data_IF_887881568554
#
_entry.id   IF_887881568554
#
_cell.length_a   1.000
_cell.length_b   1.000
_cell.length_c   1.000
_cell.angle_alpha   90.00
_cell.angle_beta   90.00
_cell.angle_gamma   90.00
#
_symmetry.space_group_name_H-M   'P 1'
#
loop_
_entity.id
_entity.type
_entity.pdbx_description
1 polymer ?
#
# COMPACT_ATOMS: atom_id res chain seq x y z
N UNK A 1 3.06 36.17 -4.41
CA UNK A 1 1.63 36.18 -4.64
C UNK A 1 1.68 35.09 -3.62
N UNK A 2 0.88 35.06 -2.46
CA UNK A 2 0.67 33.90 -1.93
C UNK A 2 -0.45 33.00 -1.79
N UNK A 3 -0.30 31.87 -2.28
CA UNK A 3 -0.72 30.69 -2.68
C UNK A 3 -1.45 29.95 -1.23
N UNK A 4 -2.36 30.52 -0.65
CA UNK A 4 -3.27 30.17 0.59
C UNK A 4 -3.39 28.76 -0.03
N UNK A 5 -3.05 27.70 0.34
CA UNK A 5 -3.57 26.14 0.00
C UNK A 5 -5.50 26.04 -0.09
N UNK A 6 -5.77 25.88 -1.19
CA UNK A 6 -7.51 26.21 -1.18
C UNK A 6 -7.87 25.02 -0.84
N UNK A 7 -7.58 23.68 -1.28
CA UNK A 7 -8.42 22.46 -0.67
C UNK A 7 -7.10 21.67 -0.31
N UNK A 8 -7.65 20.64 1.38
CA UNK A 8 -6.31 20.08 1.65
C UNK A 8 -6.53 18.35 1.06
N UNK A 9 -7.77 17.94 0.34
CA UNK A 9 -7.64 17.09 -0.43
C UNK A 9 -9.16 17.13 -1.57
N UNK A 10 -8.46 16.58 -3.03
CA UNK A 10 -8.70 17.09 -4.23
C UNK A 10 -8.99 15.80 -5.19
N UNK A 11 -10.30 15.75 -5.04
CA UNK A 11 -10.73 14.55 -6.00
C UNK A 11 -10.99 14.74 -7.48
N UNK A 12 -10.49 14.23 -8.60
CA UNK A 12 -11.05 14.20 -9.49
C UNK A 12 -11.63 13.06 -10.47
N UNK A 13 -12.85 13.05 -11.18
CA UNK A 13 -13.48 11.76 -11.58
C UNK A 13 -13.28 11.84 -13.05
N UNK A 14 -13.74 10.74 -14.18
CA UNK A 14 -14.28 11.36 -15.19
C UNK A 14 -13.21 10.46 -16.12
N UNK A 15 -12.24 9.67 -15.51
CA UNK A 15 -11.45 9.22 -16.40
C UNK A 15 -11.60 7.77 -17.13
N UNK A 16 -11.87 7.71 -18.05
CA UNK A 16 -12.01 6.23 -18.88
C UNK A 16 -11.39 5.31 -19.06
N UNK A 17 -10.05 5.58 -18.35
CA UNK A 17 -8.61 4.50 -18.73
C UNK A 17 -7.47 5.28 -18.46
N UNK A 18 -6.31 4.73 -18.48
CA UNK A 18 -5.04 5.49 -18.25
C UNK A 18 -4.45 5.88 -19.44
N UNK A 19 -5.00 7.41 -19.95
CA UNK A 19 -4.56 8.32 -21.02
C UNK A 19 -3.59 9.42 -20.32
N UNK A 20 -2.63 9.09 -20.59
CA UNK A 20 -1.13 9.83 -19.60
C UNK A 20 -1.69 11.37 -20.22
N UNK A 21 -1.78 12.02 -21.34
CA UNK A 21 -2.05 12.78 -21.20
C UNK A 21 -3.09 14.04 -20.54
N UNK A 22 -4.51 13.27 -20.37
CA UNK A 22 -5.65 13.90 -19.35
C UNK A 22 -5.17 13.56 -18.36
N UNK A 23 -4.62 12.51 -17.48
CA UNK A 23 -3.66 12.31 -16.43
C UNK A 23 -2.87 13.62 -15.73
N UNK A 24 -1.88 13.70 -16.64
CA UNK A 24 -1.07 14.97 -16.71
C UNK A 24 -1.77 16.37 -16.39
N UNK A 25 -2.87 16.70 -17.10
CA UNK A 25 -3.69 17.54 -17.15
C UNK A 25 -4.21 18.13 -15.97
N UNK A 26 -4.82 16.94 -15.83
CA UNK A 26 -5.51 16.66 -14.45
C UNK A 26 -5.05 16.81 -12.85
N UNK A 27 -3.44 16.03 -12.73
CA UNK A 27 -3.09 16.78 -12.11
C UNK A 27 -1.81 17.40 -11.89
N UNK A 28 -1.77 18.27 -12.48
CA UNK A 28 -1.62 20.12 -12.49
C UNK A 28 -2.50 20.88 -11.95
N UNK A 29 -4.04 20.68 -12.56
CA UNK A 29 -5.15 21.20 -11.54
C UNK A 29 -4.99 21.03 -10.50
N UNK A 30 -4.86 19.49 -9.77
CA UNK A 30 -5.29 19.10 -8.64
C UNK A 30 -4.28 19.56 -7.37
N UNK A 31 -2.62 19.46 -8.61
CA UNK A 31 -1.76 20.09 -7.46
C UNK A 31 -1.81 21.53 -7.38
N UNK A 32 -2.25 22.03 -8.47
CA UNK A 32 -2.74 23.53 -8.09
C UNK A 32 -3.77 24.16 -6.63
N UNK A 33 -5.32 23.31 -7.06
CA UNK A 33 -6.20 23.16 -6.20
C UNK A 33 -5.51 23.07 -4.67
N UNK A 34 -4.55 22.10 -4.94
CA UNK A 34 -3.79 21.92 -3.23
C UNK A 34 -2.72 22.84 -2.81
N UNK A 35 -2.57 23.92 -3.53
CA UNK A 35 -1.87 25.28 -2.80
C UNK A 35 -0.77 24.57 -3.83
N UNK A 36 -0.22 24.27 -4.90
CA UNK A 36 0.95 23.94 -6.22
C UNK A 36 1.65 22.58 -5.57
N UNK A 37 2.73 22.39 -6.28
CA UNK A 37 3.74 21.22 -5.82
C UNK A 37 4.61 21.67 -3.91
N UNK A 38 5.29 20.44 -3.43
CA UNK A 38 5.67 21.03 -2.61
C UNK A 38 6.98 21.42 -2.37
N UNK A 39 7.21 22.36 -1.50
CA UNK A 39 8.43 23.51 -1.63
C UNK A 39 9.55 22.71 -2.06
N UNK A 40 9.63 21.52 -1.48
CA UNK A 40 10.89 20.76 -1.79
C UNK A 40 11.14 20.40 -3.41
N UNK A 41 9.92 20.24 -4.12
CA UNK A 41 10.37 20.28 -5.88
C UNK A 41 10.72 21.92 -6.34
N UNK A 42 12.11 21.94 -6.35
CA UNK A 42 12.42 22.87 -7.02
C UNK A 42 13.53 22.23 -8.43
N UNK A 43 13.89 23.16 -9.22
CA UNK A 43 14.98 22.40 -9.90
C UNK A 43 16.25 21.92 -9.35
N UNK A 44 16.81 20.33 -9.89
CA UNK A 44 17.61 19.65 -9.23
C UNK A 44 17.19 18.86 -8.15
N UNK A 45 16.54 19.36 -7.62
CA UNK A 45 15.45 18.50 -6.49
C UNK A 45 15.84 17.10 -6.51
N UNK A 46 16.06 16.36 -5.69
CA UNK A 46 15.64 14.39 -6.14
C UNK A 46 14.45 14.43 -5.29
N UNK A 47 13.92 13.77 -5.88
CA UNK A 47 12.27 13.49 -5.84
C UNK A 47 11.87 11.83 -5.68
N UNK A 48 11.77 11.21 -4.77
CA UNK A 48 11.41 9.83 -4.63
C UNK A 48 10.01 9.44 -4.73
N UNK A 49 9.49 8.66 -5.95
CA UNK A 49 8.17 8.42 -6.12
C UNK A 49 7.99 7.19 -5.22
N UNK A 50 7.36 6.99 -4.44
CA UNK A 50 6.82 5.63 -3.86
C UNK A 50 5.79 5.30 -4.39
N UNK A 51 5.85 4.35 -5.24
CA UNK A 51 4.99 3.77 -5.42
C UNK A 51 4.05 2.52 -4.86
N UNK A 52 3.33 2.06 -4.86
CA UNK A 52 2.06 0.64 -4.78
C UNK A 52 2.58 -0.85 -5.63
N UNK A 53 3.78 -1.42 -5.22
CA UNK A 53 4.62 -2.22 -5.93
C UNK A 53 3.77 -4.09 -5.21
N UNK A 54 2.61 -4.09 -4.68
CA UNK A 54 1.91 -5.22 -3.90
C UNK A 54 3.05 -6.62 -4.27
N UNK A 55 3.09 -6.73 -5.71
CA UNK A 55 3.06 -8.07 -6.59
C UNK A 55 2.96 -7.88 -7.87
N UNK A 56 4.22 -8.44 -8.43
CA UNK A 56 4.95 -8.65 -10.00
C UNK A 56 3.61 -9.03 -10.60
N UNK A 57 2.55 -8.18 -11.04
CA UNK A 57 1.52 -8.36 -11.82
C UNK A 57 0.90 -7.60 -12.93
N UNK A 58 0.62 -7.80 -13.61
CA UNK A 58 0.32 -6.84 -15.04
C UNK A 58 -0.56 -5.76 -14.30
N UNK A 59 -0.34 -4.33 -14.96
CA UNK A 59 -1.28 -2.63 -14.13
C UNK A 59 -2.69 -3.46 -14.65
N UNK A 60 -3.34 -4.22 -15.11
CA UNK A 60 -4.91 -4.45 -15.50
C UNK A 60 -5.36 -5.44 -14.64
N UNK A 61 -3.90 -5.81 -13.16
CA UNK A 61 -4.85 -6.64 -12.11
C UNK A 61 -5.30 -5.68 -11.14
N UNK A 62 -4.80 -3.74 -11.55
CA UNK A 62 -5.70 -3.15 -10.80
C UNK A 62 -4.78 -3.13 -9.35
N UNK A 63 -3.93 -4.09 -8.80
CA UNK A 63 -2.87 -4.86 -7.95
C UNK A 63 -2.30 -3.43 -7.69
N UNK A 64 -1.39 -2.99 -8.28
CA UNK A 64 -0.29 -1.77 -8.36
C UNK A 64 -0.42 -0.89 -8.67
N UNK A 65 -0.16 0.27 -8.20
CA UNK A 65 -0.30 1.66 -9.33
C UNK A 65 0.16 1.49 -10.29
N UNK A 66 -0.88 2.33 -11.59
CA UNK A 66 -0.55 1.85 -12.79
C UNK A 66 0.66 2.87 -13.29
N UNK A 67 1.09 2.08 -14.13
CA UNK A 67 2.49 2.82 -14.79
C UNK A 67 2.51 3.95 -15.50
N UNK A 68 0.77 4.32 -16.54
CA UNK A 68 0.73 5.55 -16.58
C UNK A 68 0.65 6.93 -15.77
N UNK A 69 0.24 6.32 -14.30
CA UNK A 69 -0.07 7.62 -13.35
C UNK A 69 1.22 7.52 -12.75
N UNK A 70 2.05 6.62 -12.65
CA UNK A 70 3.60 7.10 -12.15
C UNK A 70 4.21 7.96 -13.30
N UNK A 71 4.23 7.57 -14.72
CA UNK A 71 4.99 8.37 -15.89
C UNK A 71 4.20 9.61 -15.77
N UNK A 72 3.09 10.11 -15.57
CA UNK A 72 2.81 11.42 -15.63
C UNK A 72 3.04 12.32 -14.44
N UNK A 73 3.17 11.94 -13.33
CA UNK A 73 4.25 12.36 -12.15
C UNK A 73 5.07 12.59 -12.40
N UNK A 74 5.65 11.77 -12.40
CA UNK A 74 7.63 11.70 -12.88
C UNK A 74 7.99 12.37 -13.76
N UNK A 75 7.24 12.55 -15.14
CA UNK A 75 6.96 13.76 -16.01
C UNK A 75 6.78 15.39 -15.90
N UNK A 76 6.25 15.19 -15.29
CA UNK A 76 5.66 16.89 -14.76
C UNK A 76 6.83 17.22 -13.64
N UNK A 77 7.40 16.63 -12.63
CA UNK A 77 8.54 16.92 -11.99
C UNK A 77 9.78 16.93 -12.50
N UNK A 78 9.98 16.14 -14.07
CA UNK A 78 11.07 16.04 -14.40
C UNK A 78 11.03 17.59 -15.73
N UNK A 79 10.10 17.79 -15.63
CA UNK A 79 9.86 19.38 -16.37
C UNK A 79 9.95 20.45 -15.58
N UNK A 80 10.02 20.38 -14.40
CA UNK A 80 10.25 21.36 -13.16
C UNK A 80 12.05 21.13 -12.89
N UNK A 81 12.80 20.53 -13.78
CA UNK A 81 13.86 20.14 -13.26
C UNK A 81 14.52 19.11 -12.34
N UNK A 82 14.01 18.61 -11.62
CA UNK A 82 13.84 17.71 -10.92
C UNK A 82 14.56 16.16 -11.09
N UNK A 83 15.35 15.64 -10.44
CA UNK A 83 15.74 14.02 -10.56
C UNK A 83 14.26 13.52 -9.85
N UNK A 84 14.37 12.07 -10.59
CA UNK A 84 13.30 11.40 -10.43
C UNK A 84 13.30 10.12 -10.05
N UNK A 85 13.41 9.05 -8.82
CA UNK A 85 13.84 7.93 -8.79
C UNK A 85 12.24 7.38 -8.42
N UNK A 86 11.82 6.09 -9.12
CA UNK A 86 10.45 4.95 -8.68
C UNK A 86 10.94 4.06 -7.62
N UNK A 87 10.54 3.26 -6.93
CA UNK A 87 10.74 2.99 -5.88
C UNK A 87 9.67 1.98 -4.93
N UNK A 88 9.85 0.81 -4.15
CA UNK A 88 8.65 0.41 -3.53
C UNK A 88 9.73 -0.64 -2.51
N UNK A 89 9.15 -1.39 -2.19
CA UNK A 89 9.84 -2.56 -1.24
C UNK A 89 8.35 -3.73 -1.12
N UNK A 90 8.13 -4.58 -2.42
CA UNK A 90 7.41 -5.61 -2.47
C UNK A 90 7.88 -6.81 -1.76
N UNK A 91 6.20 -7.44 -1.48
CA UNK A 91 6.46 -9.07 -0.70
C UNK A 91 7.21 -9.76 -2.34
N UNK A 92 8.14 -10.50 -1.54
CA UNK A 92 8.62 -11.52 -2.37
C UNK A 92 9.45 -11.30 -3.56
N UNK A 93 10.40 -10.13 -3.06
CA UNK A 93 11.50 -9.27 -4.44
C UNK A 93 12.54 -9.97 -4.29
N UNK A 94 12.94 -11.15 -3.11
CA UNK A 94 14.11 -12.13 -3.24
C UNK A 94 14.01 -12.99 -4.33
N UNK A 95 12.81 -13.02 -5.69
CA UNK A 95 12.76 -13.65 -6.49
C UNK A 95 13.69 -12.20 -7.74
N UNK A 96 13.90 -11.19 -7.66
CA UNK A 96 14.49 -10.29 -8.37
C UNK A 96 13.68 -8.75 -8.42
N UNK A 97 13.79 -8.15 -8.26
CA UNK A 97 13.27 -6.63 -8.39
C UNK A 97 12.45 -6.70 -9.58
N UNK A 98 13.69 -6.85 -10.70
CA UNK A 98 13.77 -6.30 -12.44
C UNK A 98 12.24 -6.61 -12.81
N UNK A 99 12.11 -8.12 -12.38
CA UNK A 99 10.70 -8.47 -12.45
C UNK A 99 9.23 -7.60 -12.26
N UNK A 100 9.34 -7.24 -11.00
CA UNK A 100 8.36 -6.12 -11.00
C UNK A 100 8.24 -4.64 -11.33
N UNK A 101 9.34 -4.77 -11.53
CA UNK A 101 9.24 -3.34 -13.37
C UNK A 101 9.01 -3.71 -14.27
N UNK A 102 9.38 -5.16 -14.45
CA UNK A 102 8.80 -5.30 -16.02
C UNK A 102 7.15 -5.19 -15.90
N UNK A 103 7.36 -6.62 -14.96
CA UNK A 103 5.52 -6.58 -15.19
C UNK A 103 3.94 -6.29 -14.93
N UNK A 104 5.16 -5.03 -13.89
CA UNK A 104 4.21 -3.48 -13.46
C UNK A 104 4.38 -2.63 -14.36
N UNK A 105 5.11 -2.48 -15.34
CA UNK A 105 5.30 -1.44 -16.74
C UNK A 105 6.12 -0.24 -15.67
N UNK A 106 7.12 -0.32 -14.24
CA UNK A 106 7.77 0.38 -14.06
C UNK A 106 9.26 1.16 -14.82
N UNK A 107 9.51 -0.38 -15.87
CA UNK A 107 10.35 0.08 -16.79
C UNK A 107 10.34 0.55 -17.82
N UNK A 108 9.08 1.10 -18.18
CA UNK A 108 8.59 1.40 -19.22
C UNK A 108 7.97 2.91 -18.57
N UNK A 109 7.30 3.23 -17.52
CA UNK A 109 7.16 4.57 -17.10
C UNK A 109 8.30 5.47 -16.62
N UNK A 110 9.72 4.30 -16.31
CA UNK A 110 10.71 5.20 -15.85
C UNK A 110 11.71 5.62 -17.20
N UNK A 111 11.66 5.25 -18.50
CA UNK A 111 11.81 5.21 -19.33
C UNK A 111 11.09 6.22 -20.04
N UNK A 112 9.94 6.30 -20.46
CA UNK A 112 8.90 7.74 -20.75
C UNK A 112 9.13 8.55 -19.88
N UNK A 113 9.19 8.42 -18.88
CA UNK A 113 9.74 10.00 -17.79
C UNK A 113 10.66 10.55 -17.34
N UNK A 114 12.02 9.34 -17.98
CA UNK A 114 13.64 9.76 -17.82
C UNK A 114 13.68 10.14 -16.43
N UNK A 115 13.03 9.02 -15.24
CA UNK A 115 13.06 8.31 -14.56
C UNK A 115 14.30 7.51 -14.07
N UNK A 116 14.73 7.50 -12.90
CA UNK A 116 15.63 6.09 -12.32
C UNK A 116 14.68 5.46 -11.92
N UNK A 117 15.13 4.10 -11.45
CA UNK A 117 14.47 2.93 -10.59
C UNK A 117 15.38 2.95 -9.31
N UNK A 118 15.25 2.88 -8.55
CA UNK A 118 15.70 2.85 -6.90
C UNK A 118 15.08 1.11 -5.99
N UNK A 119 15.80 0.35 -6.07
CA UNK A 119 15.53 -1.16 -4.83
C UNK A 119 15.99 -1.17 -4.01
N UNK A 120 14.91 -0.16 -3.29
CA UNK A 120 14.75 -0.43 -2.23
C UNK A 120 15.60 -1.85 -0.97
N UNK A 121 15.24 -3.02 -1.67
CA UNK A 121 16.47 -4.02 -0.92
C UNK A 121 17.62 -3.90 -0.58
N UNK A 122 18.20 -3.97 -2.50
CA UNK A 122 19.56 -3.39 -2.37
C UNK A 122 19.95 -2.20 -1.81
N UNK A 123 19.28 -1.11 -0.99
CA UNK A 123 19.65 -0.07 -0.82
C UNK A 123 19.96 -0.15 0.48
N UNK A 124 19.71 -1.20 1.40
CA UNK A 124 19.90 -1.59 3.04
C UNK A 124 19.01 -0.63 3.86
N UNK A 125 18.63 -0.96 4.90
CA UNK A 125 17.60 0.02 5.92
C UNK A 125 18.64 0.86 7.07
N UNK A 126 18.05 1.50 8.04
CA UNK A 126 17.76 2.22 8.63
C UNK A 126 16.98 2.15 9.56
N UNK A 127 17.42 1.61 11.06
CA UNK A 127 16.10 1.60 12.23
C UNK A 127 16.26 3.61 12.39
N UNK A 128 14.64 3.21 12.14
CA UNK A 128 13.67 4.40 12.84
C UNK A 128 13.14 4.32 14.04
N UNK A 129 13.54 5.65 14.90
CA UNK A 129 12.24 5.47 16.12
C UNK A 129 11.22 6.32 16.03
N UNK A 130 9.70 5.91 16.25
CA UNK A 130 9.06 6.20 16.42
C UNK A 130 7.83 5.61 17.11
N UNK A 131 7.83 7.07 18.08
CA UNK A 131 7.22 7.18 19.80
C UNK A 131 7.33 5.77 20.18
N UNK A 132 8.32 5.50 20.76
CA UNK A 132 9.23 4.55 21.44
C UNK A 132 9.49 3.04 20.38
N UNK A 133 9.03 3.05 19.75
CA UNK A 133 8.86 1.60 18.52
C UNK A 133 10.24 1.98 17.81
N UNK A 134 11.05 0.94 17.38
CA UNK A 134 11.78 1.27 16.33
C UNK A 134 11.69 -0.46 14.78
N UNK A 135 11.79 0.44 13.79
CA UNK A 135 11.36 0.09 12.45
C UNK A 135 12.37 0.13 11.51
N UNK A 136 12.89 -1.20 11.09
CA UNK A 136 13.58 -1.03 9.52
C UNK A 136 12.88 -0.29 8.24
N UNK A 137 13.15 0.70 8.20
CA UNK A 137 12.98 1.69 6.85
C UNK A 137 14.07 1.46 5.75
N UNK A 138 13.26 1.13 4.45
CA UNK A 138 14.87 1.58 3.53
C UNK A 138 15.85 2.74 3.39
N UNK A 139 16.93 2.71 3.19
CA UNK A 139 17.06 4.21 3.38
C UNK A 139 16.62 4.92 2.53
N UNK A 140 16.32 4.42 1.10
CA UNK A 140 15.58 5.38 -0.09
C UNK A 140 14.52 6.44 0.51
N UNK A 141 14.03 6.33 1.52
CA UNK A 141 12.65 6.65 2.38
C UNK A 141 13.53 7.79 3.40
N UNK A 142 14.71 7.73 3.78
CA UNK A 142 15.05 8.25 4.84
C UNK A 142 16.54 9.22 4.82
N UNK A 143 16.70 8.91 3.83
CA UNK A 143 17.97 10.33 2.76
C UNK A 143 18.40 9.53 1.32
N UNK A 144 18.80 11.06 0.99
CA UNK A 144 19.01 11.11 -0.51
C UNK A 144 18.39 11.91 -1.37
N UNK A 145 17.00 11.90 -0.59
CA UNK A 145 16.01 12.72 -1.20
C UNK A 145 15.14 13.50 -0.97
N UNK A 146 14.63 14.70 -1.24
CA UNK A 146 14.42 16.10 -0.94
C UNK A 146 13.13 16.02 -0.90
N UNK A 147 12.21 15.55 -1.37
CA UNK A 147 10.84 15.72 -1.64
C UNK A 147 10.56 13.67 -2.02
N UNK A 148 9.81 13.39 -1.18
CA UNK A 148 8.64 12.28 -0.92
C UNK A 148 7.57 11.96 -1.71
N UNK A 149 6.97 11.79 -2.77
CA UNK A 149 5.74 11.22 -3.14
C UNK A 149 5.02 10.01 -3.28
N UNK A 150 4.54 9.79 -2.52
CA UNK A 150 3.46 8.38 -2.23
C UNK A 150 2.26 8.58 -3.64
N UNK A 151 2.69 7.45 -3.91
CA UNK A 151 1.83 7.52 -5.51
C UNK A 151 1.04 5.66 -4.79
N UNK A 152 -0.08 6.10 -4.49
CA UNK A 152 -0.88 4.68 -3.89
C UNK A 152 -2.33 4.09 -5.06
N UNK A 153 -2.44 2.75 -4.40
CA UNK A 153 -3.59 2.21 -5.41
C UNK A 153 -4.68 1.90 -4.31
N UNK A 154 -6.14 2.76 -4.78
CA UNK A 154 -7.60 2.53 -4.00
C UNK A 154 -8.23 1.21 -4.37
N UNK A 155 -7.88 0.20 -2.96
CA UNK A 155 -8.62 -1.07 -3.35
C UNK A 155 -8.85 -1.72 -1.78
N UNK A 156 -9.97 -2.52 -1.46
CA UNK A 156 -10.09 -3.35 -0.59
C UNK A 156 -9.00 -4.16 0.02
N UNK A 157 -8.85 -4.12 1.77
CA UNK A 157 -7.87 -4.88 1.68
C UNK A 157 -8.63 -6.17 3.10
N UNK A 158 -8.91 -7.30 3.34
CA UNK A 158 -9.46 -8.60 4.00
C UNK A 158 -9.02 -7.72 5.48
N UNK A 159 -8.43 -7.40 5.95
CA UNK A 159 -7.70 -7.15 7.18
C UNK A 159 -7.78 -5.83 8.12
N UNK A 160 -7.42 -4.88 6.67
CA UNK A 160 -7.71 -3.07 7.12
C UNK A 160 -8.65 -2.73 6.70
N UNK A 161 -9.82 -3.23 6.20
CA UNK A 161 -11.01 -2.73 5.38
C UNK A 161 -10.33 -2.43 4.08
N UNK A 162 -9.82 -1.59 3.66
CA UNK A 162 -9.01 -0.35 2.82
C UNK A 162 -7.63 -0.81 2.38
N UNK A 163 -6.86 -0.58 1.59
CA UNK A 163 -5.55 0.20 1.28
C UNK A 163 -5.14 1.34 0.40
N UNK A 164 -5.14 1.88 0.86
CA UNK A 164 -4.95 3.62 0.38
C UNK A 164 -3.66 3.93 0.90
N UNK A 165 -3.59 5.11 1.07
CA UNK A 165 -2.26 6.49 1.16
C UNK A 165 -1.66 6.10 1.93
N UNK A 166 -2.02 6.01 3.53
CA UNK A 166 -1.47 5.62 4.72
C UNK A 166 -0.68 4.31 4.81
N UNK A 167 -1.51 3.12 4.67
CA UNK A 167 -0.96 2.08 4.27
C UNK A 167 -0.39 2.03 3.25
N UNK A 168 -0.40 2.45 2.38
CA UNK A 168 0.95 2.76 1.16
C UNK A 168 2.14 2.32 1.92
N UNK A 169 2.09 3.26 2.78
CA UNK A 169 3.70 3.56 4.23
C UNK A 169 4.10 1.92 4.13
N UNK A 170 3.66 1.10 4.42
CA UNK A 170 3.69 -0.02 4.66
C UNK A 170 4.79 -0.85 3.84
N UNK A 171 4.54 -0.84 2.49
CA UNK A 171 5.58 -0.56 1.91
C UNK A 171 7.13 -0.24 1.58
N UNK A 172 7.63 0.91 2.82
CA UNK A 172 8.93 0.92 3.21
C UNK A 172 9.52 0.26 4.08
N UNK A 173 9.43 -0.67 4.92
CA UNK A 173 9.41 -1.60 5.29
C UNK A 173 10.58 -2.73 4.44
N UNK A 174 11.92 -3.15 4.38
CA UNK A 174 12.00 -3.67 3.23
C UNK A 174 12.29 -5.57 3.74
N UNK A 175 12.43 -6.68 2.81
CA UNK A 175 12.85 -8.30 3.00
C UNK A 175 11.42 -8.25 4.04
N UNK A 176 11.59 -9.15 5.12
CA UNK A 176 10.72 -10.02 5.70
C UNK A 176 10.00 -9.05 7.01
N UNK A 177 10.47 -7.94 6.73
CA UNK A 177 10.04 -6.83 8.26
C UNK A 177 8.34 -6.74 8.23
N UNK A 178 7.93 -6.65 6.79
CA UNK A 178 6.18 -6.67 6.74
C UNK A 178 5.66 -7.57 7.30
N UNK A 179 6.14 -9.16 7.09
CA UNK A 179 5.38 -10.01 7.07
C UNK A 179 5.41 -10.32 9.08
N UNK A 180 6.72 -9.82 9.52
CA UNK A 180 6.89 -9.83 10.95
C UNK A 180 6.00 -8.87 11.33
N UNK A 181 6.18 -8.01 11.14
CA UNK A 181 4.67 -6.93 11.54
C UNK A 181 3.68 -7.26 11.60
N UNK A 182 2.98 -8.17 10.54
CA UNK A 182 1.59 -8.46 10.55
C UNK A 182 1.75 -9.60 11.38
N UNK A 183 2.68 -10.50 11.62
CA UNK A 183 2.45 -11.58 12.88
C UNK A 183 2.79 -11.11 14.14
N UNK A 184 3.05 -10.20 14.47
CA UNK A 184 3.56 -9.18 15.96
C UNK A 184 2.13 -8.96 15.90
N UNK A 185 1.32 -8.07 15.08
CA UNK A 185 -0.25 -7.22 15.25
C UNK A 185 -0.95 -8.17 14.49
N UNK A 186 -1.54 -9.26 15.52
CA UNK A 186 -2.36 -10.05 14.63
C UNK A 186 -3.96 -9.62 14.99
N UNK A 187 -4.33 -8.14 16.19
CA UNK A 187 -5.43 -7.46 15.90
C UNK A 187 -5.12 -6.34 14.76
N UNK A 188 -6.73 -5.70 13.80
CA UNK A 188 -6.08 -4.39 12.95
C UNK A 188 -5.52 -3.59 13.74
N UNK A 189 -6.37 -2.98 15.39
CA UNK A 189 -5.86 -2.43 15.99
C UNK A 189 -4.72 -2.34 16.30
N UNK A 190 -3.66 -3.38 16.76
CA UNK A 190 -2.21 -3.35 16.48
C UNK A 190 -1.54 -2.88 15.32
N UNK A 191 -1.65 -3.54 14.25
CA UNK A 191 -1.12 -3.14 12.80
C UNK A 191 -1.57 -1.73 12.61
N UNK A 192 -2.91 -1.24 13.13
CA UNK A 192 -2.74 0.16 12.37
C UNK A 192 -1.72 1.16 13.30
N UNK A 193 -1.49 1.23 14.27
CA UNK A 193 -0.14 1.67 14.93
C UNK A 193 1.40 1.55 14.36
N UNK A 194 1.38 0.53 14.08
CA UNK A 194 2.98 0.25 12.94
C UNK A 194 2.17 0.98 11.85
N UNK A 195 1.73 0.73 10.88
CA UNK A 195 0.84 1.68 9.47
C UNK A 195 0.86 3.17 10.10
N UNK A 196 0.54 3.82 11.58
CA UNK A 196 0.71 5.04 11.29
C UNK A 196 2.03 5.64 11.79
N UNK A 197 2.67 4.68 12.74
CA UNK A 197 4.34 4.69 12.57
C UNK A 197 4.78 5.16 11.32
N UNK A 198 5.16 4.10 10.62
CA UNK A 198 5.62 3.76 9.35
C UNK A 198 5.46 5.41 8.33
N UNK A 199 3.66 6.07 8.32
CA UNK A 199 3.21 6.75 7.43
C UNK A 199 4.31 7.97 8.42
N UNK A 200 3.87 7.77 9.19
CA UNK A 200 5.13 9.58 10.43
C UNK A 200 6.73 9.31 10.03
N UNK A 201 7.14 8.34 9.73
CA UNK A 201 8.68 7.94 9.68
C UNK A 201 8.70 8.27 8.22
N UNK A 202 7.68 7.86 7.12
CA UNK A 202 8.01 8.19 5.91
C UNK A 202 8.20 9.37 5.39
N UNK A 203 7.15 10.58 6.16
CA UNK A 203 7.18 11.97 6.33
C UNK A 203 6.95 12.12 4.60
N UNK A 204 5.75 11.98 4.16
CA UNK A 204 5.75 12.06 2.96
C UNK A 204 4.95 13.35 2.44
N UNK A 205 5.13 14.01 1.60
CA UNK A 205 5.29 15.46 1.36
C UNK A 205 4.09 16.01 0.15
N UNK A 206 3.91 14.62 -0.33
CA UNK A 206 2.60 14.55 -1.77
C UNK A 206 1.45 13.06 -1.12
N UNK A 207 0.47 13.14 -1.48
CA UNK A 207 0.24 11.60 -1.48
C UNK A 207 -0.89 11.60 -2.69
N UNK A 208 -0.98 10.63 -4.25
CA UNK A 208 -1.62 10.53 -4.59
C UNK A 208 -2.40 8.94 -5.23
N UNK A 209 -3.66 8.91 -4.52
CA UNK A 209 -4.42 7.87 -5.27
C UNK A 209 -4.84 7.69 -6.27
N UNK A 210 -3.96 6.82 -6.92
CA UNK A 210 -4.49 5.95 -8.38
C UNK A 210 -5.76 5.23 -8.33
N UNK A 211 -7.24 5.68 -8.60
CA UNK A 211 -8.62 4.73 -8.11
C UNK A 211 -9.00 4.67 -9.60
N UNK A 212 -8.44 5.08 -11.03
CA UNK A 212 -8.87 4.98 -11.86
C UNK A 212 -9.65 3.21 -12.35
N UNK A 213 -8.27 2.54 -11.74
CA UNK A 213 -8.41 0.75 -11.75
C UNK A 213 -8.67 0.49 -9.99
N UNK A 214 -9.98 0.28 -9.62
CA UNK A 214 -9.49 -0.47 -7.83
C UNK A 214 -9.83 -1.59 -8.67
N UNK A 215 -9.62 -2.31 -6.84
CA UNK A 215 -10.18 -4.01 -6.21
C UNK A 215 -11.38 -3.43 -5.31
N UNK A 216 -12.28 -4.15 -5.35
CA UNK A 216 -13.37 -5.04 -4.26
C UNK A 216 -13.55 -5.54 -3.80
N UNK A 217 -14.62 -6.58 -3.01
CA UNK A 217 -14.28 -8.03 -2.25
C UNK A 217 -13.37 -7.84 -1.24
N UNK A 218 -12.69 -9.56 -2.18
CA UNK A 218 -11.94 -9.76 -1.09
C UNK A 218 -10.05 -9.25 -1.61
N UNK A 219 -9.76 -7.56 -1.71
CA UNK A 219 -8.53 -7.43 -1.97
C UNK A 219 -8.02 -7.67 -0.74
N UNK A 220 -6.60 -7.58 -0.68
CA UNK A 220 -5.86 -6.36 -1.77
C UNK A 220 -4.98 -7.40 -3.22
N UNK A 221 -5.27 -8.64 -3.35
CA UNK A 221 -4.69 -8.98 -4.31
C UNK A 221 -5.71 -9.73 -5.41
N UNK A 222 -5.23 -10.86 -6.13
CA UNK A 222 -5.96 -11.60 -6.98
C UNK A 222 -7.67 -11.98 -6.65
N UNK A 223 -7.55 -11.96 -5.59
CA UNK A 223 -8.47 -12.70 -4.84
C UNK A 223 -10.23 -11.56 -5.18
N UNK A 224 -9.94 -10.54 -5.27
CA UNK A 224 -10.71 -9.37 -5.40
C UNK A 224 -11.14 -9.04 -6.16
N UNK A 225 -12.45 -8.68 -6.88
CA UNK A 225 -13.03 -8.07 -8.11
C UNK A 225 -12.24 -6.83 -8.73
N UNK A 226 -11.98 -6.46 -9.90
CA UNK A 226 -11.68 -5.75 -10.37
C UNK A 226 -12.66 -4.44 -11.39
N UNK A 227 -12.50 -3.26 -10.69
CA UNK A 227 -13.13 -2.64 -11.02
C UNK A 227 -12.77 -0.86 -11.47
N UNK A 228 -14.13 -0.38 -12.70
CA UNK A 228 -13.57 0.94 -12.95
C UNK A 228 -13.73 1.73 -12.44
N UNK A 229 -13.51 2.50 -11.05
CA UNK A 229 -13.92 3.29 -10.69
C UNK A 229 -13.77 5.15 -11.56
N UNK A 230 -12.74 5.26 -12.15
CA UNK A 230 -12.25 6.02 -12.69
C UNK A 230 -11.91 7.24 -12.20
N UNK A 231 -11.08 7.08 -11.22
CA UNK A 231 -10.83 8.70 -10.52
C UNK A 231 -9.40 8.89 -9.76
N UNK A 232 -8.85 9.99 -9.55
CA UNK A 232 -7.98 10.07 -9.34
C UNK A 232 -8.05 11.28 -8.21
N UNK A 233 -7.41 10.42 -6.94
CA UNK A 233 -7.15 12.28 -5.70
C UNK A 233 -5.73 12.39 -5.38
N UNK A 234 -5.74 13.30 -4.56
CA UNK A 234 -4.27 13.94 -4.34
C UNK A 234 -4.48 14.57 -2.53
N UNK A 235 -3.54 15.08 -1.77
CA UNK A 235 -3.47 15.35 -0.81
C UNK A 235 -2.27 15.23 0.12
N UNK A 236 -1.26 16.77 0.81
CA UNK A 236 -0.66 16.33 1.45
C UNK A 236 -0.44 15.49 2.92
N UNK A 237 -2.30 15.20 3.61
CA UNK A 237 -1.39 14.37 4.25
C UNK A 237 -2.55 13.47 3.88
N UNK A 238 -1.65 12.07 4.11
CA UNK A 238 -2.56 10.62 3.96
C UNK A 238 -3.88 10.07 4.88
N UNK A 239 -3.82 10.89 5.91
CA UNK A 239 -4.61 10.38 6.93
C UNK A 239 -5.88 11.25 6.17
N UNK A 240 -6.03 12.29 5.63
CA UNK A 240 -7.37 13.21 5.67
C UNK A 240 -7.72 12.71 4.04
N UNK A 241 -6.80 12.05 3.12
CA UNK A 241 -6.54 11.40 1.87
C UNK A 241 -7.92 10.23 2.37
N UNK A 242 -7.30 9.51 2.80
CA UNK A 242 -7.93 8.03 3.71
C UNK A 242 -8.89 8.26 4.02
N UNK A 243 -9.48 8.84 4.87
CA UNK A 243 -10.55 9.57 5.37
C UNK A 243 -11.66 10.16 4.58
N UNK A 244 -11.31 10.73 3.48
CA UNK A 244 -12.11 11.16 2.90
C UNK A 244 -12.91 10.22 1.55
N UNK A 245 -11.78 9.06 1.23
CA UNK A 245 -11.98 8.40 0.27
C UNK A 245 -13.12 7.19 0.66
N UNK A 246 -12.92 6.91 2.14
CA UNK A 246 -13.02 5.91 3.03
C UNK A 246 -14.67 6.57 2.90
N UNK A 247 -14.96 7.83 3.16
CA UNK A 247 -16.55 7.85 3.29
C UNK A 247 -17.46 8.06 2.28
N UNK A 248 -16.31 8.54 1.21
CA UNK A 248 -16.96 8.37 -0.14
C UNK A 248 -17.47 6.78 -0.46
N UNK A 249 -16.51 6.24 -0.39
CA UNK A 249 -16.45 4.86 -0.55
C UNK A 249 -17.61 4.25 0.37
N UNK A 250 -18.70 4.76 1.37
CA UNK A 250 -19.84 4.16 2.46
C UNK A 250 -19.03 3.37 3.54
N UNK A 251 -17.91 4.00 4.17
CA UNK A 251 -17.03 3.22 5.03
C UNK A 251 -17.00 4.48 6.02
N UNK A 252 -17.66 4.15 7.28
CA UNK A 252 -17.26 5.52 8.13
C UNK A 252 -15.51 5.46 8.65
N UNK A 253 -15.24 6.49 8.80
CA UNK A 253 -13.96 6.90 8.77
C UNK A 253 -13.19 5.97 10.10
N UNK A 254 -14.04 6.02 10.85
CA UNK A 254 -13.46 5.23 12.42
C UNK A 254 -13.33 4.01 11.82
N UNK A 255 -13.95 3.24 10.86
CA UNK A 255 -13.49 1.85 11.04
C UNK A 255 -12.38 2.03 10.13
N UNK A 256 -11.35 2.83 9.57
CA UNK A 256 -10.46 2.77 9.35
C UNK A 256 -9.67 2.70 10.43
N UNK A 257 -9.46 1.73 11.15
CA UNK A 257 -8.15 2.01 12.59
C UNK A 257 -7.10 2.65 12.39
N UNK A 258 -6.35 2.68 11.21
CA UNK A 258 -4.83 3.60 11.33
C UNK A 258 -5.15 4.91 11.05
N UNK A 259 -6.49 5.40 10.36
CA UNK A 259 -7.15 6.83 10.64
C UNK A 259 -7.59 7.01 11.95
N UNK A 260 -8.20 6.89 12.65
CA UNK A 260 -9.01 6.89 14.30
C UNK A 260 -7.17 7.01 14.94
N UNK A 261 -6.40 6.20 14.79
CA UNK A 261 -5.02 6.05 14.98
C UNK A 261 -4.31 7.32 14.72
N UNK A 262 -4.54 7.99 13.95
CA UNK A 262 -3.83 9.13 13.28
C UNK A 262 -4.37 10.46 13.82
N UNK A 263 -5.91 10.11 13.97
CA UNK A 263 -6.70 11.62 14.53
C UNK A 263 -6.04 11.51 16.26
N UNK A 264 -6.14 10.23 16.85
CA UNK A 264 -6.24 10.09 18.51
C UNK A 264 -4.54 10.39 18.77
N UNK A 265 -3.63 10.86 17.87
CA UNK A 265 -2.48 11.31 18.05
C UNK A 265 -1.97 12.16 17.05
N UNK A 266 -3.24 13.45 16.72
CA UNK A 266 -3.14 14.79 16.21
C UNK A 266 -2.62 14.42 15.01
N UNK A 267 -2.19 13.26 14.14
CA UNK A 267 -1.37 13.81 12.83
C UNK A 267 -2.37 14.13 11.78
N UNK A 268 -3.91 14.26 12.24
CA UNK A 268 -4.91 14.98 11.41
C UNK A 268 -6.02 14.61 12.39
N UNK A 269 -6.61 16.02 11.43
CA UNK A 269 -8.03 16.42 12.08
C UNK A 269 -9.08 15.46 11.46
N UNK A 270 -10.23 15.23 12.25
CA UNK A 270 -11.49 14.17 11.50
C UNK A 270 -12.01 15.10 10.35
N UNK A 271 -12.78 13.95 9.80
CA UNK A 271 -13.57 14.93 8.68
C UNK A 271 -14.46 16.29 9.18
N UNK A 272 -14.44 17.07 8.44
CA UNK A 272 -15.18 18.56 9.21
C UNK A 272 -13.76 19.60 9.45
N UNK A 273 -13.16 18.89 9.51
CA UNK A 273 -11.40 19.93 10.04
C UNK A 273 -10.47 19.97 8.92
N UNK A 274 -10.97 19.56 7.83
CA UNK A 274 -10.32 20.03 6.54
C UNK A 274 -11.30 20.25 4.95
N UNK A 275 -10.58 20.30 4.22
CA UNK A 275 -11.39 20.60 3.06
C UNK A 275 -10.99 20.02 1.44
N UNK A 276 -12.26 19.95 1.14
CA UNK A 276 -12.36 18.58 0.13
C UNK A 276 -12.61 18.94 -0.97
N UNK A 277 -11.87 19.22 -2.07
CA UNK A 277 -12.70 19.60 -3.85
C UNK A 277 -12.75 18.03 -4.50
N UNK A 278 -13.87 18.62 -5.31
CA UNK A 278 -14.19 17.07 -6.01
C UNK A 278 -15.08 15.94 -4.67
N UNK A 279 -15.73 15.48 -5.67
CA UNK A 279 -16.54 14.14 -5.19
C UNK A 279 -16.36 13.35 -6.25
N UNK A 280 -16.27 11.47 -5.80
CA UNK A 280 -16.75 10.58 -6.57
C UNK A 280 -17.42 9.69 -5.87
N UNK A 281 -18.25 9.02 -6.75
CA UNK A 281 -19.80 8.25 -6.43
C UNK A 281 -19.04 6.78 -6.63
N UNK A 282 -18.90 5.75 -5.31
CA UNK A 282 -19.24 4.41 -5.82
C UNK A 282 -19.87 3.83 -5.41
N UNK A 283 -20.30 3.05 -6.83
CA UNK A 283 -21.57 2.71 -6.73
C UNK A 283 -21.54 0.78 -6.54
N UNK A 284 -22.11 0.27 -5.88
CA UNK A 284 -21.78 -1.45 -5.08
C UNK A 284 -20.69 -1.60 -4.98
N UNK A 285 -19.49 -0.46 -4.15
CA UNK A 285 -18.54 -1.02 -4.17
C UNK A 285 -18.42 -1.72 -2.49
N UNK A 286 -17.82 -3.37 -2.60
CA UNK A 286 -18.32 -3.81 -1.47
C UNK A 286 -16.64 -3.95 -0.85
N UNK A 287 -16.60 -3.78 0.56
CA UNK A 287 -15.90 -3.67 1.08
C UNK A 287 -15.89 -4.72 1.99
N UNK A 288 -14.63 -5.58 2.75
CA UNK A 288 -14.90 -6.63 3.62
C UNK A 288 -15.16 -6.18 4.96
N UNK A 289 -15.94 -6.91 5.78
CA UNK A 289 -16.92 -6.77 6.81
C UNK A 289 -15.25 -6.42 8.36
N UNK A 290 -15.69 -6.02 9.22
CA UNK A 290 -14.93 -5.67 9.92
C UNK A 290 -13.96 -7.08 10.83
N UNK A 291 -12.78 -7.10 10.91
CA UNK A 291 -12.16 -8.75 11.94
C UNK A 291 -12.83 -8.74 13.17
N UNK A 292 -13.01 -9.64 13.31
CA UNK A 292 -13.66 -10.38 14.60
C UNK A 292 -12.45 -10.54 15.97
N UNK A 293 -11.06 -10.88 15.17
CA UNK A 293 -10.25 -10.29 15.99
C UNK A 293 -10.25 -9.37 17.16
N UNK A 294 -10.41 -7.80 16.89
CA UNK A 294 -10.66 -6.80 17.99
C UNK A 294 -11.39 -7.05 18.30
N UNK A 295 -12.31 -7.63 18.76
CA UNK A 295 -13.36 -8.12 19.73
C UNK A 295 -12.69 -9.10 20.79
N UNK A 296 -11.59 -10.12 20.83
CA UNK A 296 -11.25 -10.72 21.51
C UNK A 296 -10.11 -10.08 22.50
N UNK A 297 -10.36 -9.97 23.81
CA UNK A 297 -9.48 -9.50 25.11
C UNK A 297 -7.89 -9.91 24.54
N UNK A 298 -7.51 -8.97 24.64
CA UNK A 298 -5.69 -9.55 24.84
C UNK A 298 -5.03 -10.38 25.25
N UNK A 299 -6.14 -10.09 26.31
CA UNK A 299 -5.00 -11.67 27.21
C UNK A 299 -5.75 -12.70 27.02
N UNK A 300 -7.19 -13.07 26.51
CA UNK A 300 -7.24 -14.48 25.78
C UNK A 300 -6.95 -14.51 24.40
N UNK A 301 -6.52 -13.42 23.79
CA UNK A 301 -6.19 -13.56 22.46
C UNK A 301 -4.65 -13.99 22.28
N UNK A 302 -4.08 -14.06 23.52
CA UNK A 302 -2.78 -14.62 23.72
C UNK A 302 -2.59 -16.03 23.36
N UNK A 303 -3.41 -16.79 24.56
CA UNK A 303 -3.83 -18.27 25.07
C UNK A 303 -4.33 -18.99 23.53
N UNK A 304 -5.89 -18.19 22.82
CA UNK A 304 -6.65 -18.43 22.29
C UNK A 304 -5.80 -18.93 20.67
N UNK A 305 -4.39 -18.15 20.52
CA UNK A 305 -3.43 -17.68 19.65
C UNK A 305 -2.48 -19.20 19.76
N UNK A 306 -1.93 -19.31 20.73
CA UNK A 306 -1.47 -20.63 21.03
C UNK A 306 -2.24 -21.70 21.06
N UNK A 307 -3.51 -22.12 21.27
CA UNK A 307 -4.45 -23.12 20.71
C UNK A 307 -5.13 -23.13 19.44
N UNK A 308 -5.10 -22.03 18.88
CA UNK A 308 -5.74 -22.00 17.37
C UNK A 308 -4.65 -21.39 16.37
N UNK A 309 -3.53 -21.97 16.54
CA UNK A 309 -2.63 -21.82 15.48
C UNK A 309 -2.94 -22.47 14.04
N UNK A 310 -3.71 -22.08 13.11
CA UNK A 310 -4.05 -22.19 11.85
C UNK A 310 -3.22 -21.88 10.87
N UNK A 311 -2.51 -23.09 10.27
CA UNK A 311 -1.59 -22.66 9.40
C UNK A 311 -2.27 -22.82 8.39
N UNK A 312 -1.78 -22.17 7.27
CA UNK A 312 -2.14 -22.15 5.80
C UNK A 312 -1.74 -23.15 4.98
N UNK A 313 -2.65 -24.19 4.41
CA UNK A 313 -2.21 -25.16 3.87
C UNK A 313 -2.79 -24.97 2.01
N UNK A 314 -1.83 -26.42 1.39
CA UNK A 314 -1.48 -25.70 -0.07
C UNK A 314 -3.06 -26.76 -0.45
N UNK A 315 -3.89 -26.18 -1.78
CA UNK A 315 -4.80 -26.53 -2.27
C UNK A 315 -3.85 -27.08 -3.60
N UNK A 316 -4.69 -28.25 -4.14
CA UNK A 316 -4.76 -28.53 -5.83
C UNK A 316 -4.10 -28.05 -6.47
N UNK A 317 -4.07 -27.00 -6.53
CA UNK A 317 -3.61 -25.67 -7.67
C UNK A 317 -2.11 -25.90 -7.61
N UNK A 318 -1.69 -26.41 -5.90
CA UNK A 318 0.09 -25.85 -5.64
C UNK A 318 0.85 -26.96 -6.59
N UNK A 319 1.64 -25.98 -7.47
CA UNK A 319 2.58 -26.68 -8.30
C UNK A 319 4.11 -27.19 -7.72
N UNK A 320 3.99 -27.14 -6.18
CA UNK A 320 5.38 -27.65 -5.52
C UNK A 320 6.54 -26.40 -5.88
N UNK A 321 6.19 -25.54 -6.48
CA UNK A 321 7.48 -23.90 -7.36
C UNK A 321 8.50 -23.52 -6.16
N UNK A 322 7.93 -23.95 -4.88
CA UNK A 322 9.05 -23.55 -3.55
C UNK A 322 9.04 -21.93 -2.91
N UNK A 323 8.27 -21.20 -3.97
CA UNK A 323 8.23 -19.96 -3.80
C UNK A 323 7.49 -19.67 -2.51
N UNK A 324 6.83 -20.23 -1.91
CA UNK A 324 6.76 -19.81 -0.36
C UNK A 324 7.36 -20.04 0.41
N UNK A 325 7.99 -21.40 0.20
CA UNK A 325 8.96 -21.67 1.36
C UNK A 325 10.26 -21.18 1.29
N UNK A 326 10.76 -20.34 0.31
CA UNK A 326 11.68 -19.58 0.25
C UNK A 326 11.72 -18.14 0.53
N UNK A 327 10.83 -17.62 0.72
CA UNK A 327 10.22 -16.44 1.44
C UNK A 327 9.24 -16.83 2.72
N UNK A 328 9.76 -17.66 3.30
CA UNK A 328 8.93 -18.08 4.54
C UNK A 328 9.65 -17.28 5.56
N UNK A 329 9.70 -16.93 6.41
CA UNK A 329 10.81 -15.99 7.69
C UNK A 329 11.28 -16.74 8.47
N UNK A 330 10.16 -17.84 8.79
CA UNK A 330 11.00 -18.59 10.14
C UNK A 330 10.86 -20.20 9.55
N UNK A 331 10.99 -20.27 7.95
CA UNK A 331 11.67 -21.75 7.23
C UNK A 331 10.23 -22.57 7.80
N UNK A 332 9.24 -22.02 8.02
CA UNK A 332 7.99 -23.13 8.23
C UNK A 332 7.63 -23.83 7.11
N UNK A 333 8.14 -24.07 5.70
CA UNK A 333 7.57 -24.73 4.72
C UNK A 333 8.77 -25.62 3.91
N UNK A 334 8.02 -26.80 3.39
CA UNK A 334 8.74 -27.55 3.36
C UNK A 334 8.06 -27.93 1.74
N UNK A 335 8.66 -28.50 0.80
CA UNK A 335 8.25 -28.94 -0.41
C UNK A 335 8.09 -30.37 -0.75
N UNK A 336 7.55 -30.97 -0.48
CA UNK A 336 7.44 -32.38 -0.79
C UNK A 336 6.35 -33.18 -1.30
N UNK A 337 6.75 -34.55 -1.97
CA UNK A 337 6.02 -34.43 -3.21
C UNK A 337 5.23 -33.82 -3.92
N UNK A 338 5.76 -32.66 -4.47
CA UNK A 338 5.32 -31.45 -5.25
C UNK A 338 4.41 -30.71 -4.79
N UNK A 339 4.63 -30.43 -3.60
CA UNK A 339 3.21 -30.00 -2.39
C UNK A 339 4.47 -29.00 -1.60
N UNK A 340 3.43 -27.63 -1.38
CA UNK A 340 3.85 -26.77 -0.03
C UNK A 340 3.14 -27.72 1.24
N UNK A 341 4.06 -27.89 2.26
CA UNK A 341 3.88 -28.27 3.13
C UNK A 341 4.11 -27.35 4.78
N UNK A 342 3.25 -26.95 5.03
CA UNK A 342 3.27 -25.85 6.24
C UNK A 342 3.84 -26.55 7.63
N UNK A 343 4.60 -26.27 8.58
CA UNK A 343 5.11 -26.91 10.06
C UNK A 343 4.23 -25.88 10.91
N UNK A 344 3.62 -26.88 11.57
CA UNK A 344 2.32 -25.70 12.39
C UNK A 344 2.72 -25.21 13.48
N UNK A 345 3.82 -26.02 14.15
CA UNK A 345 4.87 -25.51 15.23
C UNK A 345 5.72 -24.21 15.19
N UNK A 346 5.56 -24.00 13.46
CA UNK A 346 6.86 -23.11 13.26
C UNK A 346 6.34 -21.96 13.02
N UNK A 347 5.14 -22.02 12.11
CA UNK A 347 4.64 -21.06 11.26
C UNK A 347 4.35 -20.17 12.29
N UNK A 348 4.57 -18.82 11.90
CA UNK A 348 3.94 -17.24 12.73
C UNK A 348 2.63 -16.35 12.34
N UNK A 349 2.20 -17.46 11.31
CA UNK A 349 0.78 -16.78 10.52
C UNK A 349 0.98 -15.24 9.95
N UNK A 350 2.09 -15.07 9.51
CA UNK A 350 2.49 -14.01 8.75
C UNK A 350 1.36 -13.97 7.29
N UNK A 351 0.69 -14.70 6.84
CA UNK A 351 0.63 -14.92 5.43
C UNK A 351 0.87 -14.74 4.22
N UNK A 352 2.40 -14.19 4.58
CA UNK A 352 3.06 -14.29 3.32
C UNK A 352 3.13 -15.13 2.31
N UNK A 353 3.38 -16.64 2.87
CA UNK A 353 2.71 -17.72 1.86
C UNK A 353 1.80 -17.68 0.94
N UNK A 354 0.68 -17.05 1.18
CA UNK A 354 -0.39 -16.79 0.49
C UNK A 354 -0.32 -15.81 -0.15
N UNK A 355 -0.06 -14.12 0.06
CA UNK A 355 0.35 -13.72 -0.64
C UNK A 355 0.95 -13.86 -2.13
N UNK A 356 2.13 -14.60 -1.51
CA UNK A 356 3.42 -14.50 -2.45
C UNK A 356 2.39 -15.66 -3.61
N UNK A 357 1.91 -16.32 -3.23
CA UNK A 357 1.52 -17.66 -4.26
C UNK A 357 1.23 -17.42 -5.78
N UNK A 358 1.86 -17.85 -7.02
CA UNK A 358 1.71 -17.49 -8.36
C UNK A 358 0.61 -18.30 -8.79
N UNK A 359 -0.05 -18.71 -7.72
CA UNK A 359 -1.08 -20.18 -8.35
C UNK A 359 -2.33 -19.98 -7.44
N UNK A 360 -2.23 -18.95 -6.48
CA UNK A 360 -3.25 -18.78 -5.35
C UNK A 360 -3.92 -20.52 -4.97
N UNK A 361 -2.72 -21.08 -4.51
CA UNK A 361 -2.80 -22.26 -4.31
C UNK A 361 -2.77 -22.56 -2.52
N UNK A 362 -2.66 -21.36 -1.99
CA UNK A 362 -2.34 -21.58 -0.23
C UNK A 362 -3.91 -21.04 0.08
N UNK A 363 -4.32 -21.99 1.37
CA UNK A 363 -5.59 -21.60 1.78
C UNK A 363 -5.62 -21.39 3.48
N UNK A 364 -6.44 -20.73 4.07
CA UNK A 364 -6.60 -20.26 5.63
C UNK A 364 -8.20 -20.97 5.73
N UNK A 365 -7.91 -22.28 6.53
CA UNK A 365 -9.02 -22.88 6.58
C UNK A 365 -9.31 -22.43 8.23
N UNK A 366 -9.98 -21.40 8.54
CA UNK A 366 -10.52 -20.72 9.67
C UNK A 366 -11.54 -22.08 9.93
N UNK A 367 -11.22 -22.40 11.79
CA UNK A 367 -12.15 -22.91 12.69
C UNK A 367 -13.17 -22.61 12.33
N UNK A 368 -14.24 -23.22 12.02
CA UNK A 368 -15.44 -22.99 12.33
C UNK A 368 -16.29 -22.05 11.29
N UNK A 369 -16.56 -22.32 10.18
CA UNK A 369 -18.04 -21.41 9.60
C UNK A 369 -18.00 -19.71 9.39
N UNK A 370 -16.84 -19.23 9.73
CA UNK A 370 -17.02 -17.80 9.55
C UNK A 370 -16.34 -17.41 8.46
N UNK A 371 -16.76 -17.98 6.93
CA UNK A 371 -16.67 -17.29 6.10
C UNK A 371 -17.15 -16.53 5.20
#
# INVERSE_FOLDING_TARGET
MNHHRKFDVVVRDGFAGYCVSQIRKALSEMVDLAGGWPKAVQPEARVLLKVNMLSAKDPDKAITTHPAVVAAVASLLREKGCSVDIGDSPGGAVRGIQRYWDNCGFSFAAELSGAGLVNFEASGSRKVSVRGREYDIALPVVEGYDCRINLSKFKTHSYTRITNSVKNAFGIVPGFGKAMLHAISPRPKDLAVAIADLYEAAAFDLNVTDGILAIDRRGPGTDGRRRHEGFLALSRNGFQLDMALSEMAGLPWQELEYCSEGVRRGLAGPPGSFTVHGNHLFKDFEIPGPSYLNRIPRWLGAVARRLMRISPSSNSKCTGCGVCARACPVHAIEIRKQRAVMKKGICIMCLCCHEMCPDNAVEIKLPLGLG
#
